data_IF_737972347465
#
_entry.id   IF_737972347465
#
_cell.length_a   1.000
_cell.length_b   1.000
_cell.length_c   1.000
_cell.angle_alpha   90.00
_cell.angle_beta   90.00
_cell.angle_gamma   90.00
#
_symmetry.space_group_name_H-M   'P 1'
#
loop_
_entity.id
_entity.type
_entity.pdbx_description
1 polymer ?
#
# COMPACT_ATOMS: atom_id res chain seq x y z
N UNK A 1 3.65 -21.36 59.77
CA UNK A 1 3.72 -20.53 60.24
C UNK A 1 3.12 -19.69 59.76
N UNK A 2 1.32 -19.88 59.74
CA UNK A 2 0.74 -19.45 60.24
C UNK A 2 0.50 -17.92 60.74
N UNK A 3 -0.41 -16.89 60.33
CA UNK A 3 -1.11 -16.47 60.98
C UNK A 3 -2.22 -15.56 60.00
N UNK A 4 -3.79 -15.74 59.94
CA UNK A 4 -4.20 -15.15 59.26
C UNK A 4 -4.85 -13.90 60.19
N UNK A 5 -5.79 -13.05 59.54
CA UNK A 5 -7.39 -12.40 60.07
C UNK A 5 -7.34 -11.21 59.68
N UNK A 6 -8.62 -11.12 58.73
CA UNK A 6 -10.07 -11.27 58.78
C UNK A 6 -10.60 -9.31 59.30
N UNK A 7 -11.60 -9.55 57.95
CA UNK A 7 -12.91 -8.71 58.54
C UNK A 7 -13.00 -7.27 58.85
N UNK A 8 -13.96 -6.37 58.31
CA UNK A 8 -14.99 -6.65 58.28
C UNK A 8 -16.09 -5.17 57.51
N UNK A 9 -16.37 -5.08 56.91
CA UNK A 9 -18.04 -4.95 56.83
C UNK A 9 -18.49 -3.55 57.83
N UNK A 10 -19.29 -3.04 56.50
CA UNK A 10 -19.95 -1.77 57.06
C UNK A 10 -20.71 -1.10 55.82
N UNK A 11 -21.67 -1.30 55.71
CA UNK A 11 -23.00 -0.93 54.83
C UNK A 11 -23.62 0.28 55.23
N UNK A 12 -24.49 1.25 55.02
CA UNK A 12 -25.82 1.57 55.02
C UNK A 12 -25.92 3.21 53.59
N UNK A 13 -26.99 2.77 53.34
CA UNK A 13 -27.97 4.15 52.36
C UNK A 13 -28.97 4.27 53.82
N UNK A 14 -29.50 5.11 53.55
CA UNK A 14 -30.26 5.76 52.70
C UNK A 14 -30.29 7.30 52.67
N UNK A 15 -31.02 7.83 51.07
CA UNK A 15 -32.65 8.52 51.07
C UNK A 15 -32.58 9.77 51.08
N UNK A 16 -32.94 10.50 50.44
CA UNK A 16 -33.81 11.94 50.27
C UNK A 16 -33.75 12.90 49.18
N UNK A 17 -34.82 12.60 48.40
CA UNK A 17 -35.34 13.53 47.39
C UNK A 17 -35.51 14.97 47.41
N UNK A 18 -35.06 15.52 46.48
CA UNK A 18 -36.65 16.69 46.15
C UNK A 18 -36.48 17.64 44.81
N UNK A 19 -36.93 17.49 43.41
CA UNK A 19 -37.23 18.49 42.94
C UNK A 19 -38.22 19.68 43.37
N UNK A 20 -38.46 20.79 42.72
CA UNK A 20 -37.78 21.90 41.29
C UNK A 20 -38.08 23.24 42.36
N UNK A 21 -37.36 24.17 41.18
CA UNK A 21 -37.85 25.49 41.47
C UNK A 21 -37.65 26.26 39.95
N UNK A 22 -38.56 26.53 39.41
CA UNK A 22 -38.66 27.63 38.57
C UNK A 22 -37.79 28.84 38.14
N UNK A 23 -37.82 28.97 36.84
CA UNK A 23 -37.99 30.56 36.32
C UNK A 23 -36.30 31.61 36.77
N UNK A 24 -36.13 32.11 35.28
CA UNK A 24 -36.11 33.22 34.75
C UNK A 24 -36.11 33.69 33.27
N UNK A 25 -37.18 33.80 32.36
CA UNK A 25 -36.29 34.28 31.48
C UNK A 25 -36.01 35.78 31.52
N UNK A 26 -34.57 36.59 30.08
CA UNK A 26 -34.06 37.41 30.09
C UNK A 26 -33.02 37.04 29.11
N UNK A 27 -32.70 37.51 28.20
CA UNK A 27 -33.61 38.43 26.90
C UNK A 27 -32.93 38.03 25.62
N UNK A 28 -33.76 38.23 24.67
CA UNK A 28 -33.42 38.31 23.24
C UNK A 28 -33.22 39.36 22.94
N UNK A 29 -31.94 39.66 21.80
CA UNK A 29 -31.71 41.10 21.10
C UNK A 29 -30.03 41.24 20.49
N UNK A 30 -29.43 40.25 20.42
CA UNK A 30 -28.25 39.76 19.97
C UNK A 30 -28.03 38.70 18.86
N UNK A 31 -28.73 38.04 18.44
CA UNK A 31 -28.47 37.04 17.14
C UNK A 31 -29.18 37.11 16.20
N UNK A 32 -29.27 38.78 15.53
CA UNK A 32 -30.01 39.00 14.08
C UNK A 32 -29.28 40.21 13.52
N UNK A 33 -27.74 39.65 13.09
CA UNK A 33 -26.95 40.20 12.02
C UNK A 33 -25.95 39.18 11.41
N UNK A 34 -25.68 38.29 11.05
CA UNK A 34 -24.81 37.81 10.63
C UNK A 34 -25.35 36.11 9.66
N UNK A 35 -26.34 36.73 8.97
CA UNK A 35 -27.29 35.62 7.96
C UNK A 35 -27.63 36.60 6.44
N UNK A 36 -26.58 36.84 6.15
CA UNK A 36 -27.01 37.32 4.55
C UNK A 36 -25.30 37.36 3.83
N UNK A 37 -24.90 36.44 3.20
CA UNK A 37 -24.32 36.76 1.97
C UNK A 37 -23.50 35.24 1.86
N UNK A 38 -24.04 33.98 2.16
CA UNK A 38 -23.73 32.53 1.52
C UNK A 38 -24.49 32.95 -0.19
N UNK A 39 -23.76 33.19 -1.17
CA UNK A 39 -23.68 32.62 -2.68
C UNK A 39 -23.81 31.40 -2.43
N UNK A 40 -25.69 30.70 -2.78
CA UNK A 40 -25.25 29.21 -3.12
C UNK A 40 -24.19 29.03 -4.58
N UNK A 41 -23.20 28.63 -4.02
CA UNK A 41 -22.45 28.01 -4.99
C UNK A 41 -23.07 26.98 -6.08
N UNK A 42 -23.60 27.60 -7.04
CA UNK A 42 -24.48 27.02 -8.87
C UNK A 42 -23.38 25.24 -8.30
N UNK A 43 -24.49 24.21 -8.51
CA UNK A 43 -24.67 22.94 -8.68
C UNK A 43 -23.01 22.48 -9.38
N UNK A 44 -21.81 22.57 -9.37
CA UNK A 44 -21.06 22.16 -10.58
C UNK A 44 -21.70 21.02 -11.27
N UNK A 45 -21.92 21.63 -12.71
CA UNK A 45 -22.63 20.74 -13.70
C UNK A 45 -21.39 19.09 -13.32
N UNK A 46 -22.08 17.91 -13.30
CA UNK A 46 -20.97 16.83 -13.35
C UNK A 46 -20.43 16.82 -15.44
N UNK A 47 -19.51 17.25 -15.49
CA UNK A 47 -19.01 17.04 -16.48
C UNK A 47 -19.74 15.64 -17.07
N UNK A 48 -20.57 15.58 -18.33
CA UNK A 48 -20.35 14.29 -18.89
C UNK A 48 -19.53 13.15 -19.33
N UNK A 49 -18.79 12.34 -18.15
CA UNK A 49 -17.95 11.78 -18.66
C UNK A 49 -17.98 10.60 -20.50
N UNK A 50 -17.15 11.43 -21.41
CA UNK A 50 -16.95 11.56 -22.54
C UNK A 50 -17.03 10.09 -22.95
N UNK A 51 -17.52 9.39 -23.83
CA UNK A 51 -17.00 8.29 -24.48
C UNK A 51 -16.09 7.74 -24.66
N UNK A 52 -14.70 7.33 -23.88
CA UNK A 52 -13.47 6.72 -24.52
C UNK A 52 -13.46 6.52 -25.64
N UNK A 53 -13.15 6.98 -26.96
CA UNK A 53 -12.98 6.56 -28.36
C UNK A 53 -11.30 5.65 -28.31
N UNK A 54 -12.09 4.40 -29.31
CA UNK A 54 -11.09 3.57 -29.44
C UNK A 54 -9.15 4.34 -30.10
N UNK A 55 -8.06 4.08 -29.88
CA UNK A 55 -7.22 4.26 -29.78
C UNK A 55 -6.25 4.11 -30.99
N UNK A 56 -5.43 4.17 -31.29
CA UNK A 56 -4.18 3.54 -32.40
C UNK A 56 -3.66 3.35 -31.29
N UNK A 57 -2.45 2.30 -31.73
CA UNK A 57 -1.31 1.18 -31.24
C UNK A 57 -0.57 2.60 -30.84
N UNK A 58 0.09 3.11 -31.66
CA UNK A 58 0.83 4.32 -31.37
C UNK A 58 0.27 5.64 -30.54
N UNK A 59 -0.77 5.99 -30.32
CA UNK A 59 -1.82 6.51 -29.32
C UNK A 59 -1.92 6.25 -28.08
N UNK A 60 -1.97 4.74 -27.69
CA UNK A 60 -1.82 4.04 -26.31
C UNK A 60 -0.79 4.04 -25.88
N UNK A 61 0.68 3.98 -26.97
CA UNK A 61 1.65 3.95 -26.50
C UNK A 61 2.08 5.18 -26.08
N UNK A 62 1.76 6.37 -26.38
CA UNK A 62 2.02 7.67 -26.42
C UNK A 62 1.67 7.82 -24.58
N UNK A 63 0.21 7.40 -24.68
CA UNK A 63 -0.44 8.04 -23.73
C UNK A 63 0.00 6.98 -22.29
N UNK A 64 0.18 5.60 -22.63
CA UNK A 64 1.25 4.95 -21.58
C UNK A 64 2.19 5.30 -20.86
N UNK A 65 3.12 6.08 -21.96
CA UNK A 65 4.49 6.55 -21.22
C UNK A 65 4.41 7.92 -20.82
N UNK A 66 3.40 8.68 -21.43
CA UNK A 66 3.19 10.04 -20.55
C UNK A 66 2.43 9.84 -19.39
N UNK A 67 1.08 8.71 -18.99
CA UNK A 67 0.98 8.32 -17.75
C UNK A 67 2.00 8.15 -16.86
N UNK A 68 3.15 6.96 -17.50
CA UNK A 68 4.24 6.79 -16.17
C UNK A 68 4.89 7.95 -16.08
N UNK A 69 5.62 8.73 -16.97
CA UNK A 69 6.67 9.76 -16.51
C UNK A 69 5.56 11.00 -15.13
N UNK A 70 4.28 11.20 -15.79
CA UNK A 70 3.48 12.05 -14.93
C UNK A 70 3.43 11.42 -13.62
N UNK A 71 3.61 9.86 -13.42
CA UNK A 71 3.42 9.30 -11.90
C UNK A 71 4.99 9.30 -11.48
N UNK A 72 6.07 9.45 -12.37
CA UNK A 72 7.22 8.96 -12.05
C UNK A 72 7.77 10.55 -11.10
N UNK A 73 7.22 11.68 -11.96
CA UNK A 73 7.03 12.90 -10.66
C UNK A 73 6.14 13.15 -9.58
N UNK A 74 5.12 12.27 -9.66
CA UNK A 74 4.52 12.03 -8.41
C UNK A 74 5.16 11.46 -7.00
N UNK A 75 5.93 10.39 -7.81
CA UNK A 75 6.24 8.97 -6.90
C UNK A 75 7.86 8.80 -7.25
N UNK A 76 8.85 9.82 -7.00
CA UNK A 76 10.28 9.90 -7.77
C UNK A 76 10.95 9.18 -6.84
N UNK A 77 10.80 8.23 -5.97
CA UNK A 77 11.32 7.30 -5.10
C UNK A 77 10.65 6.35 -4.95
N UNK A 78 9.40 5.98 -5.50
CA UNK A 78 8.56 4.87 -5.58
C UNK A 78 9.45 3.15 -5.43
N UNK A 79 9.30 2.66 -4.49
CA UNK A 79 10.29 1.80 -4.40
C UNK A 79 9.33 0.24 -3.38
N UNK A 80 9.39 -0.52 -3.10
CA UNK A 80 8.81 -1.51 -2.11
C UNK A 80 8.78 -1.01 -1.05
N UNK A 81 7.74 -1.07 -0.07
CA UNK A 81 7.35 -0.51 0.95
C UNK A 81 7.52 -1.73 2.13
N UNK A 82 8.04 -2.90 1.81
CA UNK A 82 8.65 -3.51 2.62
C UNK A 82 10.15 -3.39 3.10
N UNK A 83 10.40 -3.27 4.47
CA UNK A 83 12.02 -3.11 4.97
C UNK A 83 12.50 -4.47 4.89
N UNK A 84 13.55 -4.15 4.24
CA UNK A 84 14.71 -5.48 4.20
C UNK A 84 16.03 -4.69 4.09
N UNK A 85 17.64 -5.49 4.34
CA UNK A 85 18.61 -4.67 4.17
C UNK A 85 18.93 -5.86 3.20
N UNK A 86 18.93 -6.81 2.53
CA UNK A 86 19.16 -7.78 2.08
C UNK A 86 18.57 -8.71 1.39
N UNK A 87 19.18 -9.14 0.11
CA UNK A 87 18.25 -9.81 -0.53
C UNK A 87 17.25 -11.41 -0.30
N UNK A 88 17.97 -11.81 1.00
CA UNK A 88 17.50 -12.78 1.81
C UNK A 88 16.02 -12.26 2.40
N UNK A 89 16.12 -11.17 3.41
CA UNK A 89 15.21 -10.08 3.77
C UNK A 89 14.31 -9.97 2.82
N UNK A 90 14.71 -9.73 1.77
CA UNK A 90 13.31 -9.01 0.75
C UNK A 90 12.66 -10.30 0.33
N UNK A 91 13.36 -11.29 0.21
CA UNK A 91 12.36 -12.55 -0.14
C UNK A 91 11.56 -13.39 0.64
N UNK A 92 12.12 -13.09 1.89
CA UNK A 92 11.03 -13.99 3.26
C UNK A 92 10.05 -13.02 3.36
N UNK A 93 10.66 -11.38 3.20
CA UNK A 93 9.28 -10.13 3.25
C UNK A 93 8.39 -10.55 2.47
N UNK A 94 8.56 -10.61 1.25
CA UNK A 94 8.21 -10.94 0.49
C UNK A 94 6.63 -12.00 -0.02
N UNK A 95 7.34 -13.15 0.70
CA UNK A 95 6.82 -14.39 0.94
C UNK A 95 5.73 -14.20 2.03
N UNK A 96 6.05 -13.17 3.13
CA UNK A 96 4.83 -13.26 4.30
C UNK A 96 4.07 -12.11 4.03
N UNK A 97 4.55 -11.03 2.88
CA UNK A 97 3.36 -10.37 2.27
C UNK A 97 1.64 -10.58 1.79
N UNK A 98 1.82 -12.27 1.26
CA UNK A 98 1.22 -12.91 0.81
C UNK A 98 -0.35 -12.71 1.85
N UNK A 99 -0.96 -12.18 1.59
CA UNK A 99 -2.59 -12.07 2.10
C UNK A 99 -2.51 -11.28 3.47
N UNK A 100 -1.19 -10.44 3.86
CA UNK A 100 -1.33 -9.46 4.54
C UNK A 100 -0.40 -8.12 3.85
N UNK A 101 -0.51 -7.24 5.25
CA UNK A 101 -0.60 -5.56 4.84
C UNK A 101 1.21 -5.48 4.90
N UNK A 102 2.11 -4.73 3.76
CA UNK A 102 3.17 -4.78 4.24
C UNK A 102 3.76 -4.00 5.51
N UNK A 103 2.75 -3.25 6.09
CA UNK A 103 2.62 -2.60 7.25
C UNK A 103 3.23 -3.71 8.41
N UNK A 104 2.33 -4.57 8.65
CA UNK A 104 1.96 -6.21 9.35
C UNK A 104 3.29 -6.75 9.31
N UNK A 105 3.53 -7.18 8.01
CA UNK A 105 4.81 -7.61 7.36
C UNK A 105 6.09 -7.09 8.43
N UNK A 106 6.02 -5.57 8.05
CA UNK A 106 7.51 -4.97 8.81
C UNK A 106 7.45 -4.22 9.87
N UNK A 107 6.34 -4.88 10.64
CA UNK A 107 6.28 -5.12 12.45
C UNK A 107 6.84 -6.60 12.70
N UNK A 108 6.82 -7.78 12.11
CA UNK A 108 6.76 -8.92 12.43
C UNK A 108 8.60 -8.99 12.12
N UNK A 109 8.88 -8.31 11.01
CA UNK A 109 10.15 -9.36 10.33
C UNK A 109 11.49 -8.95 11.11
N UNK A 110 11.52 -7.71 11.76
CA UNK A 110 12.67 -7.47 12.92
C UNK A 110 13.24 -8.84 13.93
N UNK A 111 12.12 -9.10 14.28
CA UNK A 111 11.93 -10.26 15.63
C UNK A 111 12.13 -11.26 14.68
N UNK A 112 12.09 -11.59 13.37
CA UNK A 112 11.93 -13.10 12.77
C UNK A 112 13.68 -13.00 12.73
N UNK A 113 14.02 -11.67 11.83
CA UNK A 113 15.56 -11.48 11.13
C UNK A 113 16.51 -11.16 12.83
N UNK A 114 16.06 -11.00 13.77
CA UNK A 114 17.39 -11.12 14.81
C UNK A 114 17.48 -12.39 15.63
N UNK A 115 16.26 -12.94 15.33
CA UNK A 115 16.40 -14.44 15.28
C UNK A 115 17.60 -15.76 14.60
N UNK A 116 16.86 -15.24 13.42
CA UNK A 116 17.24 -16.21 12.42
C UNK A 116 18.09 -15.02 11.28
N UNK A 117 18.88 -14.68 11.28
CA UNK A 117 19.63 -13.59 10.17
C UNK A 117 20.09 -14.24 9.18
N UNK A 118 20.25 -15.53 8.74
CA UNK A 118 20.79 -16.54 7.62
C UNK A 118 19.76 -17.46 6.95
N UNK A 119 19.86 -18.00 5.88
CA UNK A 119 18.87 -19.00 5.02
C UNK A 119 19.45 -20.25 6.14
N UNK A 120 20.61 -20.29 6.58
CA UNK A 120 20.68 -22.09 7.08
C UNK A 120 20.22 -21.74 8.46
N UNK A 121 19.99 -20.25 9.44
CA UNK A 121 19.69 -20.16 10.99
C UNK A 121 18.38 -20.37 10.74
N UNK A 122 17.15 -19.83 9.68
CA UNK A 122 16.03 -19.98 9.44
C UNK A 122 15.48 -21.29 9.07
N UNK A 123 16.56 -22.19 8.11
CA UNK A 123 16.05 -23.99 7.64
C UNK A 123 16.22 -24.59 8.70
N UNK A 124 16.99 -24.11 10.11
CA UNK A 124 17.49 -24.88 11.11
C UNK A 124 16.58 -24.69 12.79
N UNK A 125 15.87 -23.43 12.26
CA UNK A 125 14.46 -23.32 12.91
C UNK A 125 13.66 -24.19 13.76
N UNK A 126 13.45 -24.32 14.71
CA UNK A 126 11.97 -24.60 15.47
C UNK A 126 10.59 -23.92 14.63
N UNK A 127 9.87 -24.92 14.06
CA UNK A 127 8.80 -24.91 13.75
C UNK A 127 8.11 -23.62 14.19
N UNK A 128 7.75 -24.10 15.73
CA UNK A 128 6.63 -23.84 16.76
C UNK A 128 7.25 -22.12 17.07
N UNK A 129 8.28 -22.30 17.07
CA UNK A 129 8.85 -20.80 17.21
C UNK A 129 8.43 -19.31 16.34
N UNK A 130 8.92 -20.26 14.87
CA UNK A 130 8.85 -19.56 14.00
C UNK A 130 7.09 -18.98 13.78
N UNK A 131 6.12 -20.32 14.01
CA UNK A 131 4.79 -19.62 14.23
C UNK A 131 4.51 -18.61 15.13
N UNK A 132 5.47 -18.95 16.60
CA UNK A 132 4.69 -17.73 17.96
C UNK A 132 5.30 -16.54 16.60
N UNK A 133 6.09 -16.61 16.29
CA UNK A 133 6.27 -15.28 15.35
C UNK A 133 5.97 -14.86 14.48
N UNK A 134 5.13 -15.27 13.96
CA UNK A 134 4.67 -15.17 12.26
C UNK A 134 3.27 -14.76 12.69
N UNK A 135 2.30 -15.13 13.63
CA UNK A 135 1.32 -14.94 14.05
C UNK A 135 0.94 -14.25 13.83
N UNK A 136 0.81 -12.98 14.01
CA UNK A 136 0.67 -11.55 13.36
C UNK A 136 0.34 -11.43 11.52
N UNK A 137 0.89 -12.42 10.92
CA UNK A 137 0.76 -12.27 9.97
C UNK A 137 -0.08 -12.49 9.02
N UNK A 138 -1.17 -13.62 10.17
CA UNK A 138 -2.24 -14.53 10.01
C UNK A 138 -1.56 -15.61 8.87
N UNK A 139 -2.21 -16.45 8.83
CA UNK A 139 -1.83 -17.75 7.95
C UNK A 139 -0.41 -18.82 8.42
N UNK A 140 0.06 -18.38 9.34
CA UNK A 140 1.65 -18.45 10.05
C UNK A 140 1.93 -19.86 9.71
N UNK A 141 1.06 -20.78 9.63
CA UNK A 141 1.34 -21.99 10.04
C UNK A 141 1.65 -21.84 8.26
N UNK A 142 1.20 -21.72 7.45
CA UNK A 142 1.56 -22.39 6.03
C UNK A 142 2.69 -21.40 5.63
N UNK A 143 2.85 -20.54 5.95
CA UNK A 143 3.53 -18.93 6.22
C UNK A 143 5.28 -19.65 6.36
N UNK A 144 5.28 -20.03 7.91
CA UNK A 144 6.02 -21.08 8.27
C UNK A 144 6.40 -22.02 7.55
N UNK A 145 5.90 -22.73 7.42
CA UNK A 145 6.53 -23.78 6.24
C UNK A 145 7.39 -23.60 5.23
N UNK A 146 6.65 -22.63 4.38
CA UNK A 146 7.29 -21.76 2.91
C UNK A 146 8.35 -20.99 3.51
N UNK A 147 8.43 -20.19 4.35
CA UNK A 147 9.93 -19.72 4.82
C UNK A 147 10.66 -20.58 5.03
N UNK A 148 10.34 -21.84 6.20
CA UNK A 148 11.43 -22.88 6.49
C UNK A 148 12.15 -23.66 5.07
N UNK A 149 11.08 -24.28 4.66
CA UNK A 149 11.29 -24.73 3.02
C UNK A 149 12.04 -23.89 2.70
N UNK A 150 11.88 -22.46 1.94
CA UNK A 150 12.19 -21.93 1.34
C UNK A 150 14.08 -21.46 1.75
N UNK A 151 13.98 -21.29 2.89
CA UNK A 151 15.33 -21.34 3.45
C UNK A 151 16.49 -22.49 3.39
N UNK A 152 16.18 -23.48 3.92
CA UNK A 152 16.25 -24.47 3.59
C UNK A 152 16.38 -25.49 1.88
N UNK A 153 15.80 -24.83 1.04
CA UNK A 153 16.12 -24.82 -0.90
C UNK A 153 17.60 -24.08 -0.63
N UNK A 154 17.40 -22.76 -0.13
CA UNK A 154 18.62 -21.78 -0.37
C UNK A 154 20.13 -22.62 0.25
N UNK A 155 20.03 -23.06 1.40
CA UNK A 155 21.42 -23.58 1.94
C UNK A 155 21.72 -24.64 1.26
N UNK A 156 20.55 -25.64 0.46
CA UNK A 156 21.18 -27.11 0.05
C UNK A 156 21.38 -26.75 -1.44
N UNK A 157 20.79 -26.13 -2.20
CA UNK A 157 20.79 -25.76 -3.65
C UNK A 157 21.06 -24.71 -4.29
N UNK A 158 21.72 -23.59 -3.12
CA UNK A 158 22.19 -22.37 -3.79
C UNK A 158 23.19 -21.43 -2.46
N UNK A 159 24.18 -22.57 -1.74
CA UNK A 159 24.64 -22.20 -0.85
C UNK A 159 24.41 -20.94 0.10
N UNK A 160 23.15 -20.95 0.74
CA UNK A 160 22.69 -19.84 1.19
C UNK A 160 22.44 -18.54 0.75
N UNK A 161 22.66 -18.50 -1.03
CA UNK A 161 22.04 -17.16 -1.61
C UNK A 161 21.42 -17.19 -2.36
N UNK A 162 21.34 -16.14 -2.33
CA UNK A 162 19.50 -16.10 -3.58
C UNK A 162 19.76 -16.17 -4.47
N UNK A 163 18.92 -16.62 -5.47
CA UNK A 163 19.45 -16.61 -6.86
C UNK A 163 18.99 -15.58 -7.53
N UNK A 164 20.04 -14.69 -8.25
CA UNK A 164 19.41 -13.52 -9.73
C UNK A 164 19.02 -14.30 -10.41
N UNK A 165 18.42 -14.97 -10.64
CA UNK A 165 17.84 -15.80 -12.16
C UNK A 165 15.79 -15.80 -11.59
N UNK A 166 15.42 -15.84 -12.30
CA UNK A 166 13.34 -15.99 -12.36
C UNK A 166 13.67 -17.16 -12.54
N UNK A 167 14.25 -18.50 -13.36
CA UNK A 167 14.10 -19.62 -13.33
C UNK A 167 14.20 -20.53 -11.99
N UNK A 168 15.20 -19.94 -11.36
CA UNK A 168 16.05 -20.59 -10.25
C UNK A 168 14.90 -20.17 -8.84
N UNK A 169 14.57 -18.80 -8.97
CA UNK A 169 13.35 -18.51 -7.94
C UNK A 169 12.35 -18.89 -7.77
N UNK A 170 11.20 -19.23 -8.69
CA UNK A 170 10.52 -19.92 -9.27
C UNK A 170 10.30 -21.29 -8.45
N UNK A 171 11.63 -21.44 -8.39
CA UNK A 171 11.44 -23.55 -7.93
C UNK A 171 11.26 -23.55 -6.43
N UNK A 172 12.16 -22.22 -5.75
CA UNK A 172 11.60 -22.06 -4.12
C UNK A 172 10.21 -22.30 -3.60
N UNK A 173 10.39 -22.44 -2.40
CA UNK A 173 8.83 -22.96 -1.94
C UNK A 173 8.40 -21.53 -1.31
N UNK A 174 6.81 -21.12 -1.91
CA UNK A 174 6.62 -20.05 -1.78
C UNK A 174 6.69 -19.35 -2.82
N UNK A 175 7.39 -18.90 -3.54
CA UNK A 175 8.30 -18.16 -4.76
C UNK A 175 7.01 -18.13 -6.37
N UNK A 176 6.20 -17.22 -6.63
CA UNK A 176 5.55 -17.42 -7.74
C UNK A 176 6.40 -15.87 -8.46
N UNK A 177 6.28 -16.05 -9.88
CA UNK A 177 6.50 -14.97 -10.34
C UNK A 177 6.94 -13.64 -9.91
N UNK A 178 5.22 -13.33 -9.73
CA UNK A 178 5.45 -11.94 -8.85
C UNK A 178 6.11 -11.27 -7.72
N UNK A 179 6.54 -12.79 -6.80
CA UNK A 179 7.45 -12.59 -5.86
C UNK A 179 8.76 -12.36 -6.21
N UNK A 180 9.05 -13.56 -7.25
CA UNK A 180 10.55 -13.39 -7.73
C UNK A 180 10.71 -11.78 -8.84
N UNK A 181 9.72 -11.38 -9.62
CA UNK A 181 10.03 -10.16 -9.74
C UNK A 181 10.42 -9.16 -9.01
N UNK A 182 9.75 -8.91 -7.69
CA UNK A 182 10.00 -8.06 -6.79
C UNK A 182 11.31 -8.18 -6.18
N UNK A 183 11.66 -9.16 -5.95
CA UNK A 183 13.60 -9.50 -6.05
C UNK A 183 14.21 -9.21 -6.94
N UNK A 184 14.11 -9.56 -8.17
CA UNK A 184 14.85 -9.57 -8.88
C UNK A 184 15.22 -7.90 -9.07
N UNK A 185 13.94 -6.90 -9.14
CA UNK A 185 13.73 -5.44 -9.49
C UNK A 185 14.94 -5.25 -8.39
N UNK A 186 14.40 -5.47 -7.24
CA UNK A 186 15.04 -4.77 -6.02
C UNK A 186 15.91 -4.81 -5.56
N UNK A 187 16.33 -5.88 -5.54
CA UNK A 187 17.79 -6.68 -4.93
C UNK A 187 18.74 -7.23 -5.88
N UNK A 188 18.55 -7.21 -7.19
CA UNK A 188 19.28 -7.55 -8.18
C UNK A 188 19.30 -6.46 -9.31
N UNK A 189 18.78 -5.42 -9.68
CA UNK A 189 18.23 -4.07 -10.74
C UNK A 189 17.96 -4.83 -11.72
N UNK A 190 17.60 -6.13 -11.78
CA UNK A 190 17.17 -7.21 -12.92
C UNK A 190 15.67 -6.72 -13.18
N UNK A 191 15.13 -6.06 -14.91
CA UNK A 191 13.93 -5.78 -14.91
C UNK A 191 12.40 -6.70 -14.93
N UNK A 192 11.87 -6.59 -14.20
CA UNK A 192 10.42 -7.09 -14.06
C UNK A 192 9.21 -6.38 -14.09
N UNK A 193 8.16 -6.62 -14.70
CA UNK A 193 7.12 -6.24 -14.64
C UNK A 193 6.34 -6.92 -13.12
N UNK A 194 6.05 -6.86 -11.88
CA UNK A 194 5.43 -7.03 -10.74
C UNK A 194 3.95 -6.48 -10.81
N UNK A 195 3.06 -7.50 -11.55
CA UNK A 195 1.36 -7.57 -11.66
C UNK A 195 0.87 -8.40 -10.69
N UNK A 196 0.72 -6.86 -9.94
CA UNK A 196 -0.13 -7.38 -8.35
C UNK A 196 -1.91 -6.84 -8.55
N UNK A 197 -2.48 -6.95 -7.60
CA UNK A 197 -3.92 -6.44 -7.59
C UNK A 197 -3.97 -4.61 -7.62
N UNK A 198 -3.35 -3.90 -7.33
CA UNK A 198 -2.78 -2.80 -7.73
C UNK A 198 -2.84 -2.87 -9.21
N UNK A 199 -1.80 -2.94 -9.58
CA UNK A 199 -1.18 -3.25 -10.81
C UNK A 199 -2.21 -3.40 -12.20
N UNK A 200 -2.83 -4.79 -11.69
CA UNK A 200 -3.37 -5.38 -12.74
C UNK A 200 -4.77 -4.39 -13.09
N UNK A 201 -5.25 -3.57 -11.55
CA UNK A 201 -6.50 -3.00 -11.62
C UNK A 201 -6.15 -1.35 -12.77
N UNK A 202 -5.29 -1.17 -12.31
CA UNK A 202 -5.12 0.21 -13.53
C UNK A 202 -4.46 -0.05 -14.38
N UNK A 203 -3.82 -0.97 -14.84
CA UNK A 203 -3.70 -0.81 -15.96
C UNK A 203 -5.04 -1.10 -17.05
N UNK A 204 -5.45 -1.77 -16.43
CA UNK A 204 -6.93 -2.38 -16.90
C UNK A 204 -8.16 -1.02 -16.77
N UNK A 205 -8.27 -0.18 -16.02
CA UNK A 205 -8.49 1.20 -16.00
C UNK A 205 -8.15 2.26 -16.52
N UNK A 206 -6.69 1.92 -17.17
CA UNK A 206 -6.44 3.04 -18.12
C UNK A 206 -6.23 2.45 -19.09
N UNK A 207 -7.47 1.08 -19.81
CA UNK A 207 -7.67 0.42 -21.32
C UNK A 207 -5.99 0.39 -21.99
N UNK A 208 -4.79 -0.19 -20.50
CA UNK A 208 -3.26 -0.56 -21.86
C UNK A 208 -3.42 -2.24 -22.00
N UNK A 209 -4.94 -2.60 -21.27
CA UNK A 209 -4.90 -4.43 -21.68
C UNK A 209 -6.29 -4.93 -20.81
N UNK A 210 -6.65 -5.58 -21.38
CA UNK A 210 -8.20 -6.35 -21.45
C UNK A 210 -7.96 -7.76 -21.07
N UNK A 211 -6.46 -8.09 -20.82
CA UNK A 211 -6.18 -9.50 -19.88
C UNK A 211 -6.19 -9.13 -18.78
N UNK A 212 -6.95 -10.62 -18.22
CA UNK A 212 -6.97 -10.80 -16.66
C UNK A 212 -6.42 -11.42 -15.87
N UNK A 213 -5.45 -12.64 -16.90
CA UNK A 213 -4.19 -13.29 -16.52
C UNK A 213 -2.85 -12.34 -16.36
N UNK A 214 -2.39 -12.49 -15.09
CA UNK A 214 -1.17 -11.79 -14.76
C UNK A 214 0.14 -11.85 -15.51
N UNK A 215 0.55 -13.28 -16.25
CA UNK A 215 1.59 -13.13 -16.96
C UNK A 215 0.80 -12.53 -18.61
N UNK A 216 -0.37 -12.84 -19.16
CA UNK A 216 -0.18 -11.79 -20.46
C UNK A 216 -0.46 -10.37 -20.21
N UNK A 217 -0.88 -10.09 -19.07
CA UNK A 217 -0.91 -8.88 -18.71
C UNK A 217 0.72 -8.20 -18.65
N UNK A 218 1.45 -8.75 -17.89
CA UNK A 218 3.18 -8.41 -17.96
C UNK A 218 3.63 -8.35 -19.24
N UNK A 219 3.51 -9.18 -20.38
CA UNK A 219 3.78 -9.29 -21.88
C UNK A 219 3.06 -8.46 -22.83
N UNK A 220 1.57 -7.74 -22.66
CA UNK A 220 1.22 -6.67 -22.95
C UNK A 220 1.49 -5.40 -22.68
N UNK A 221 2.16 -5.15 -21.31
CA UNK A 221 2.68 -3.93 -20.71
C UNK A 221 3.76 -4.17 -21.14
N UNK A 222 4.90 -4.77 -20.68
CA UNK A 222 5.56 -5.14 -21.45
C UNK A 222 6.19 -4.75 -22.71
N UNK A 223 5.50 -4.62 -23.75
CA UNK A 223 5.79 -4.28 -25.16
C UNK A 223 4.80 -2.95 -25.09
N UNK A 224 4.67 -2.24 -24.27
CA UNK A 224 4.65 -0.55 -24.26
C UNK A 224 6.00 0.14 -24.09
N UNK A 225 6.90 -0.48 -23.17
CA UNK A 225 7.40 -0.12 -22.00
C UNK A 225 9.06 -0.13 -22.52
N UNK A 226 10.18 0.36 -22.82
CA UNK A 226 11.23 -0.25 -22.44
C UNK A 226 11.90 -0.90 -21.04
N UNK A 227 12.56 -2.07 -21.31
CA UNK A 227 12.64 -2.97 -20.40
C UNK A 227 13.39 -2.01 -18.75
N UNK A 228 13.76 -1.00 -19.11
CA UNK A 228 14.70 -0.50 -18.22
C UNK A 228 13.69 0.35 -17.17
N UNK A 229 12.63 0.54 -17.97
CA UNK A 229 11.40 1.11 -17.08
C UNK A 229 10.74 0.12 -15.83
N UNK A 230 10.52 -1.38 -16.36
CA UNK A 230 9.69 -2.34 -16.00
C UNK A 230 9.72 -1.98 -14.29
N UNK A 231 11.14 -1.79 -13.73
CA UNK A 231 10.53 -2.08 -12.22
C UNK A 231 9.80 -0.92 -11.75
N UNK A 232 10.68 0.60 -11.97
CA UNK A 232 9.76 1.41 -11.81
C UNK A 232 8.57 2.12 -11.99
N UNK A 233 7.76 1.43 -13.23
CA UNK A 233 6.57 1.44 -13.72
C UNK A 233 5.92 0.64 -12.57
N UNK A 234 6.34 -0.38 -12.47
CA UNK A 234 5.45 -1.37 -11.42
C UNK A 234 5.29 -0.68 -9.80
N UNK A 235 6.15 0.06 -9.25
CA UNK A 235 6.27 0.78 -8.25
C UNK A 235 5.49 1.62 -8.38
N UNK A 236 5.57 2.57 -9.59
CA UNK A 236 4.65 4.05 -9.86
C UNK A 236 3.52 3.37 -10.00
N UNK A 237 2.92 1.96 -10.67
CA UNK A 237 1.30 2.09 -10.56
C UNK A 237 1.12 1.48 -9.21
N UNK A 238 2.07 1.13 -8.77
CA UNK A 238 1.32 0.54 -7.07
C UNK A 238 0.81 1.17 -6.36
N UNK A 239 2.28 2.02 -6.37
CA UNK A 239 1.63 3.23 -5.13
C UNK A 239 0.55 4.09 -5.39
N UNK A 240 0.19 4.51 -7.02
CA UNK A 240 -0.96 5.39 -7.21
C UNK A 240 -2.15 4.03 -7.28
N UNK A 241 -2.19 2.86 -6.75
CA UNK A 241 -3.46 2.63 -6.73
C UNK A 241 -3.39 1.83 -5.41
N UNK A 242 -2.37 2.08 -4.62
CA UNK A 242 -2.83 2.45 -3.19
C UNK A 242 -3.05 3.54 -2.90
N UNK A 243 -2.74 4.72 -3.10
CA UNK A 243 -2.60 5.96 -2.63
C UNK A 243 -3.85 6.33 -3.14
N UNK A 244 -4.21 6.42 -4.54
CA UNK A 244 -5.37 7.37 -5.00
C UNK A 244 -6.33 6.84 -5.69
N UNK A 245 -5.91 5.83 -7.14
CA UNK A 245 -6.53 4.87 -7.60
C UNK A 245 -7.17 3.43 -6.94
N UNK A 246 -8.22 4.06 -5.83
CA UNK A 246 -8.49 2.44 -5.08
C UNK A 246 -9.52 2.19 -5.98
N UNK A 247 -9.38 0.33 -5.59
CA UNK A 247 -10.76 -0.51 -5.84
C UNK A 247 -11.93 0.22 -5.61
N UNK A 248 -12.32 0.97 -4.68
CA UNK A 248 -13.56 1.28 -4.80
C UNK A 248 -13.80 2.64 -4.50
N UNK A 249 -14.15 3.52 -4.92
CA UNK A 249 -14.51 5.20 -4.83
C UNK A 249 -13.05 5.59 -4.73
N UNK A 250 -11.96 5.41 -6.41
CA UNK A 250 -10.95 6.18 -6.41
C UNK A 250 -11.73 7.30 -6.72
N UNK A 251 -10.33 8.37 -5.94
CA UNK A 251 -9.81 10.00 -6.01
C UNK A 251 -9.69 10.59 -6.87
N UNK A 252 -10.68 10.73 -7.93
CA UNK A 252 -10.65 11.39 -9.79
C UNK A 252 -10.60 12.64 -9.54
N UNK A 253 -10.91 12.90 -8.47
CA UNK A 253 -10.79 14.48 -8.37
C UNK A 253 -9.38 15.11 -7.93
N UNK A 254 -9.06 14.19 -7.75
CA UNK A 254 -7.10 14.56 -6.62
C UNK A 254 -6.37 13.55 -7.72
N UNK A 255 -6.77 12.94 -8.94
CA UNK A 255 -6.07 12.73 -9.46
C UNK A 255 -4.87 13.43 -10.57
N UNK A 256 -3.53 12.77 -10.79
CA UNK A 256 -3.21 13.64 -11.32
C UNK A 256 -2.81 13.62 -13.00
N UNK A 257 -3.17 12.36 -13.00
CA UNK A 257 -2.90 11.80 -14.09
C UNK A 257 -4.75 11.86 -15.17
N UNK A 258 -5.99 12.56 -14.35
CA UNK A 258 -7.13 12.24 -14.43
C UNK A 258 -7.29 13.08 -15.81
N UNK A 259 -6.44 13.66 -16.68
CA UNK A 259 -6.87 14.43 -18.09
C UNK A 259 -6.61 13.21 -18.83
N UNK A 260 -5.50 12.29 -18.58
CA UNK A 260 -5.17 10.82 -19.51
C UNK A 260 -5.83 9.45 -19.23
N UNK A 261 -6.63 9.77 -18.46
CA UNK A 261 -7.49 8.46 -17.68
C UNK A 261 -8.89 8.38 -18.55
N UNK A 262 -8.82 7.12 -19.37
CA UNK A 262 -10.47 7.05 -19.52
C UNK A 262 -11.12 6.37 -18.84
N UNK A 263 -10.70 6.42 -17.32
CA UNK A 263 -11.97 5.61 -16.81
C UNK A 263 -11.97 6.79 -15.30
N UNK A 264 -11.49 8.37 -16.03
CA UNK A 264 -12.02 8.89 -15.14
C UNK A 264 -13.86 9.20 -14.50
N UNK A 265 -13.83 9.37 -13.45
CA UNK A 265 -15.55 9.65 -13.62
C UNK A 265 -15.83 8.04 -12.03
N UNK A 266 -15.18 7.15 -12.32
CA UNK A 266 -15.76 6.20 -12.22
C UNK A 266 -15.28 6.09 -10.34
N UNK A 267 -15.03 7.39 -9.85
CA UNK A 267 -14.77 7.08 -8.04
C UNK A 267 -15.32 8.95 -7.89
N UNK A 268 -14.65 9.47 -6.83
CA UNK A 268 -15.07 10.87 -6.87
C UNK A 268 -14.44 11.82 -7.52
N UNK A 269 -15.24 12.71 -8.25
CA UNK A 269 -14.45 14.07 -8.89
C UNK A 269 -14.47 15.08 -8.46
N UNK A 270 -15.57 15.54 -7.37
CA UNK A 270 -15.53 16.81 -6.60
C UNK A 270 -13.94 16.65 -5.81
N UNK A 271 -13.11 17.75 -6.17
CA UNK A 271 -11.76 17.72 -5.62
C UNK A 271 -11.40 17.76 -4.25
N UNK A 272 -12.00 18.55 -3.42
CA UNK A 272 -12.35 18.78 -2.17
C UNK A 272 -12.69 17.36 -1.34
N UNK A 273 -13.82 16.33 -1.58
CA UNK A 273 -14.01 14.78 -1.50
C UNK A 273 -13.24 14.46 -1.89
N UNK A 274 -12.41 14.39 -3.31
CA UNK A 274 -11.48 13.23 -3.45
C UNK A 274 -9.88 13.55 -2.34
N UNK A 275 -9.72 14.60 -2.48
CA UNK A 275 -8.26 14.66 -1.11
C UNK A 275 -8.91 14.02 -0.12
N UNK A 276 -9.75 13.77 0.96
CA UNK A 276 -10.32 13.21 1.79
C UNK A 276 -10.19 11.76 1.59
N UNK A 277 -9.85 11.37 0.61
CA UNK A 277 -10.04 9.47 -0.04
C UNK A 277 -8.62 9.38 -0.77
N UNK A 278 -7.44 10.38 -0.01
CA UNK A 278 -6.17 9.74 -0.41
C UNK A 278 -5.71 9.06 0.81
N UNK A 279 -5.16 8.34 0.89
CA UNK A 279 -4.10 7.11 1.83
C UNK A 279 -2.95 7.35 1.39
N UNK A 280 -2.10 6.41 2.83
CA UNK A 280 -0.85 6.49 2.75
C UNK A 280 -1.01 5.05 3.85
N UNK A 281 -0.01 4.15 3.42
CA UNK A 281 0.66 3.16 3.79
C UNK A 281 1.19 3.56 5.09
N UNK A 282 1.83 2.53 6.05
CA UNK A 282 2.84 2.67 7.45
C UNK A 282 1.78 3.97 8.16
N UNK A 283 0.37 4.24 8.12
CA UNK A 283 -0.04 5.03 9.54
C UNK A 283 -0.28 6.59 8.93
N UNK A 284 0.20 7.20 7.48
CA UNK A 284 0.18 8.52 7.11
C UNK A 284 -1.27 9.31 7.09
N UNK A 285 -1.66 10.37 7.46
CA UNK A 285 -2.74 10.94 7.16
C UNK A 285 -2.97 11.29 5.77
N UNK A 286 -4.29 11.63 4.88
CA UNK A 286 -4.31 11.49 3.45
C UNK A 286 -3.61 12.86 3.22
N UNK A 287 -2.89 12.13 1.96
CA UNK A 287 -1.85 13.81 1.34
C UNK A 287 -0.52 13.35 1.91
N UNK A 288 -0.35 12.85 2.82
CA UNK A 288 1.10 13.06 3.43
C UNK A 288 1.89 12.04 2.79
N UNK A 289 3.33 12.63 2.49
CA UNK A 289 4.10 11.73 1.69
C UNK A 289 4.70 11.22 3.01
N UNK A 290 5.62 9.56 2.77
CA UNK A 290 6.48 9.32 2.78
C UNK A 290 7.70 10.25 2.59
N UNK A 291 8.87 10.32 3.91
CA UNK A 291 10.35 10.56 3.96
C UNK A 291 10.71 10.11 2.68
N UNK A 292 11.37 11.10 1.63
CA UNK A 292 12.30 10.63 1.12
C UNK A 292 13.54 9.70 1.42
N UNK A 293 14.18 8.81 0.84
CA UNK A 293 15.41 7.95 1.63
C UNK A 293 16.38 8.88 1.38
N UNK A 294 17.18 8.27 2.66
CA UNK A 294 18.33 9.64 2.24
C UNK A 294 19.38 9.39 0.91
N UNK A 295 19.56 8.20 1.09
CA UNK A 295 19.96 8.13 -0.37
C UNK A 295 19.91 8.98 -1.57
N UNK A 296 18.59 9.50 -1.86
CA UNK A 296 17.89 9.64 -2.46
C UNK A 296 18.11 11.68 -2.45
N UNK A 297 17.89 12.14 -1.30
CA UNK A 297 18.20 13.36 -0.99
C UNK A 297 19.72 13.37 -1.00
N UNK A 298 20.73 12.74 -0.84
CA UNK A 298 22.20 13.08 -0.98
C UNK A 298 22.61 12.20 -2.48
N UNK A 299 22.01 12.42 -3.26
CA UNK A 299 21.80 12.43 -5.09
C UNK A 299 21.42 13.27 -5.39
N UNK A 300 21.10 14.61 -4.08
CA UNK A 300 20.34 16.39 -5.12
C UNK A 300 18.80 15.95 -5.00
N UNK A 301 17.76 14.83 -4.89
CA UNK A 301 16.59 14.53 -5.36
C UNK A 301 15.97 15.68 -4.22
N UNK A 302 14.39 16.22 -4.07
CA UNK A 302 13.69 16.77 -3.88
C UNK A 302 12.39 16.26 -2.77
N UNK A 303 12.13 16.21 -1.85
CA UNK A 303 10.83 16.05 -0.93
C UNK A 303 9.67 16.29 -2.33
N UNK A 304 9.11 15.11 -2.46
CA UNK A 304 7.67 15.41 -3.83
C UNK A 304 6.59 16.23 -2.70
N UNK A 305 5.68 17.19 -3.18
CA UNK A 305 4.76 17.91 -2.82
C UNK A 305 3.49 16.71 -2.02
N UNK A 306 2.80 17.41 -1.00
CA UNK A 306 1.49 16.71 -0.72
C UNK A 306 0.70 16.18 -1.66
N UNK A 307 -0.16 14.82 -1.62
CA UNK A 307 -0.98 14.16 -2.75
C UNK A 307 -1.90 15.07 -2.80
N UNK A 308 -2.34 15.71 -4.03
CA UNK A 308 -3.58 16.52 -4.50
C UNK A 308 -2.89 17.89 -3.79
N UNK A 309 -1.85 18.32 -4.15
CA UNK A 309 -1.32 19.68 -3.76
C UNK A 309 -1.24 20.13 -5.30
N UNK A 310 -2.22 20.52 -6.14
CA UNK A 310 -2.51 21.22 -7.37
C UNK A 310 -3.78 21.57 -7.60
#
# INVERSE_FOLDING_TARGET
>A
MVVRRDSAVGEQDPGGGKKPAKAAKRSSAAAKKVAATAKKAAPVKQAAVKPWKAESRTALVRRARRINRELAEVYPYAHPELDFENPFQLLIATVLSAQTTDLRVNQTTPALFAKYPTPEDLAAANPEEVEEILRPCGFFRAKTRSVIGLSKALSEDFGGEVPGRLEDLVKLPGVGRKTAFVVLGNAFGRPGITVDTHFQRLVRRWRWTEQADADKIEAEIGALFPKSEWTDLSHHVIWHGRRICHARKPACGACPIAPLCPAYGEGETDPEKAKKLLKYEKGGFPGQRLKPPQAYLDAGGKAAPPLGAG
#
